data_IF_000882303124
#
_entry.id   IF_000882303124
#
_cell.length_a   1.000
_cell.length_b   1.000
_cell.length_c   1.000
_cell.angle_alpha   90.00
_cell.angle_beta   90.00
_cell.angle_gamma   90.00
#
_symmetry.space_group_name_H-M   'P 1'
#
loop_
_entity.id
_entity.type
_entity.pdbx_description
1 polymer ?
#
# COMPACT_ATOMS: atom_id res chain seq x y z
N UNK A 1 -33.48 -3.37 16.58
CA UNK A 1 -32.89 -4.72 16.68
C UNK A 1 -32.20 -5.36 17.68
N UNK A 2 -33.08 -6.14 18.27
CA UNK A 2 -31.67 -6.60 19.59
C UNK A 2 -31.81 -7.84 18.96
N UNK A 3 -29.97 -7.92 18.50
CA UNK A 3 -29.95 -8.90 17.96
C UNK A 3 -29.39 -10.09 19.20
N UNK A 4 -29.57 -11.39 18.94
CA UNK A 4 -29.53 -12.75 20.27
C UNK A 4 -27.91 -12.90 20.32
N UNK A 5 -27.40 -12.27 19.82
CA UNK A 5 -25.54 -12.00 20.52
C UNK A 5 -25.24 -11.83 21.59
N UNK A 6 -24.59 -12.58 22.44
CA UNK A 6 -23.85 -12.24 24.34
C UNK A 6 -24.29 -10.45 24.08
N UNK A 7 -23.23 -9.83 23.42
CA UNK A 7 -22.35 -8.75 23.22
C UNK A 7 -23.52 -7.45 22.80
N UNK A 8 -24.68 -8.38 22.33
CA UNK A 8 -26.10 -7.13 22.54
C UNK A 8 -26.58 -7.22 23.60
N UNK A 9 -26.86 -7.89 24.21
CA UNK A 9 -27.49 -8.32 25.93
C UNK A 9 -26.22 -6.91 27.01
N UNK A 10 -24.93 -7.33 26.66
CA UNK A 10 -23.17 -6.86 27.07
C UNK A 10 -23.69 -5.27 26.98
N UNK A 11 -23.99 -4.67 25.80
CA UNK A 11 -23.52 -3.34 25.40
C UNK A 11 -21.90 -3.62 25.29
N UNK A 12 -21.57 -4.57 24.99
CA UNK A 12 -19.92 -4.50 24.91
C UNK A 12 -19.20 -5.27 24.35
N UNK A 13 -18.69 -4.88 22.83
CA UNK A 13 -17.63 -5.29 22.24
C UNK A 13 -16.05 -5.23 22.70
N UNK A 14 -15.77 -6.46 22.72
CA UNK A 14 -14.22 -6.41 23.43
C UNK A 14 -13.41 -6.82 22.23
N UNK A 15 -12.45 -6.14 21.89
CA UNK A 15 -11.49 -6.39 20.79
C UNK A 15 -10.15 -6.34 21.32
N UNK A 16 -9.83 -7.39 22.05
CA UNK A 16 -8.69 -7.92 23.04
C UNK A 16 -6.98 -7.60 21.82
N UNK A 17 -7.17 -8.11 20.72
CA UNK A 17 -6.42 -8.19 19.93
C UNK A 17 -5.39 -7.19 18.98
N UNK A 18 -7.00 -5.96 18.94
CA UNK A 18 -6.61 -4.79 18.02
C UNK A 18 -6.41 -3.48 18.77
N UNK A 19 -4.97 -3.18 18.24
CA UNK A 19 -4.29 -1.95 19.03
C UNK A 19 -4.68 -0.55 19.38
N UNK A 20 -5.47 0.14 20.00
CA UNK A 20 -5.80 0.84 20.20
C UNK A 20 -5.53 1.97 19.69
N UNK A 21 -4.43 2.37 19.10
CA UNK A 21 -4.85 3.69 17.70
C UNK A 21 -4.89 3.21 16.61
N UNK A 22 -5.14 2.23 16.49
CA UNK A 22 -5.31 1.59 14.92
C UNK A 22 -7.00 1.55 15.44
N UNK A 23 -7.57 1.21 16.37
CA UNK A 23 -8.74 1.08 16.79
C UNK A 23 -9.18 2.80 16.49
N UNK A 24 -8.84 3.55 17.23
CA UNK A 24 -9.05 5.19 17.46
C UNK A 24 -9.27 5.33 15.71
N UNK A 25 -8.03 5.28 14.92
CA UNK A 25 -7.96 5.52 13.28
C UNK A 25 -9.32 5.17 12.71
N UNK A 26 -10.04 4.18 13.20
CA UNK A 26 -11.15 3.62 12.32
C UNK A 26 -12.55 4.21 12.69
N UNK A 27 -11.99 4.59 14.04
CA UNK A 27 -13.58 5.26 14.55
C UNK A 27 -13.33 6.35 13.93
N UNK A 28 -11.67 7.11 13.49
CA UNK A 28 -12.23 8.36 13.37
C UNK A 28 -12.83 8.88 11.77
N UNK A 29 -12.42 7.39 10.89
CA UNK A 29 -13.02 6.95 9.87
C UNK A 29 -14.84 7.02 10.21
N UNK A 30 -15.11 5.87 10.98
CA UNK A 30 -16.51 6.01 11.24
C UNK A 30 -17.33 7.32 11.06
N UNK A 31 -16.62 8.07 12.31
CA UNK A 31 -17.08 9.47 12.49
C UNK A 31 -17.23 10.38 11.41
N UNK A 32 -16.15 10.60 10.42
CA UNK A 32 -15.57 12.13 10.11
C UNK A 32 -15.45 11.78 8.41
N UNK A 33 -15.64 10.29 8.00
CA UNK A 33 -15.16 10.32 6.64
C UNK A 33 -13.29 10.28 5.95
N UNK A 34 -13.21 10.35 7.16
CA UNK A 34 -11.39 11.23 6.67
C UNK A 34 -10.06 10.51 7.71
N UNK A 35 -9.16 9.83 7.41
CA UNK A 35 -7.91 9.84 8.15
C UNK A 35 -7.13 11.19 8.54
N UNK A 36 -6.96 10.83 9.71
CA UNK A 36 -5.66 12.04 10.06
C UNK A 36 -4.34 11.49 10.06
N UNK A 37 -4.12 11.60 8.77
CA UNK A 37 -2.58 11.63 8.53
C UNK A 37 -1.75 12.26 8.27
N UNK A 38 -0.24 12.04 8.94
CA UNK A 38 0.58 13.33 9.12
C UNK A 38 1.78 12.87 7.84
N UNK A 39 1.60 13.35 6.84
CA UNK A 39 2.30 13.10 6.07
C UNK A 39 3.49 13.58 5.28
N UNK A 40 4.07 14.62 6.35
CA UNK A 40 5.55 15.71 6.56
C UNK A 40 6.04 15.28 7.48
N UNK A 41 5.94 14.14 8.32
CA UNK A 41 7.33 13.27 9.30
C UNK A 41 8.12 12.62 8.51
N UNK A 42 9.60 13.13 8.70
CA UNK A 42 10.67 12.30 7.62
C UNK A 42 11.02 11.21 8.62
N UNK A 43 11.98 10.39 8.14
CA UNK A 43 12.83 9.56 9.19
C UNK A 43 11.76 8.27 9.54
N UNK A 44 12.23 7.52 10.59
CA UNK A 44 12.08 6.72 11.29
C UNK A 44 10.26 6.84 11.42
N UNK A 45 9.86 8.26 11.87
CA UNK A 45 8.43 8.60 12.32
C UNK A 45 8.00 8.32 11.11
N UNK A 46 7.84 8.46 9.83
CA UNK A 46 7.16 8.20 8.54
C UNK A 46 6.93 6.55 8.43
N UNK A 47 8.03 6.36 9.15
CA UNK A 47 8.11 4.29 8.87
C UNK A 47 6.92 3.70 9.88
N UNK A 48 7.11 4.66 11.15
CA UNK A 48 6.11 4.29 12.05
C UNK A 48 4.14 4.54 11.73
N UNK A 49 4.70 5.46 10.89
CA UNK A 49 2.87 6.05 10.60
C UNK A 49 2.34 4.96 9.23
N UNK A 50 3.44 4.54 8.30
CA UNK A 50 3.26 3.34 7.36
C UNK A 50 2.61 1.98 8.16
N UNK A 51 3.49 1.95 9.10
CA UNK A 51 3.13 0.99 10.20
C UNK A 51 1.94 0.72 10.86
N UNK A 52 1.24 2.44 11.40
CA UNK A 52 -0.27 2.74 11.99
C UNK A 52 -1.15 2.26 10.68
N UNK A 53 -0.77 2.66 9.42
CA UNK A 53 -1.75 2.64 8.00
C UNK A 53 -2.03 1.15 7.73
N UNK A 54 -0.91 0.14 8.26
CA UNK A 54 -0.65 -0.76 8.03
C UNK A 54 -1.63 -1.93 8.38
N UNK A 55 -1.87 -1.61 10.03
CA UNK A 55 -2.31 -1.97 11.07
C UNK A 55 -3.79 -1.55 10.54
N UNK A 56 -4.03 -0.66 10.26
CA UNK A 56 -5.28 0.06 10.02
C UNK A 56 -6.40 -0.83 8.70
N UNK A 57 -5.17 -0.59 7.44
CA UNK A 57 -5.82 -1.81 6.46
C UNK A 57 -6.33 -3.51 6.78
N UNK A 58 -5.17 -3.81 7.87
CA UNK A 58 -5.35 -5.02 8.36
C UNK A 58 -6.95 -5.05 9.48
N UNK A 59 -6.84 -3.90 10.19
CA UNK A 59 -8.55 -4.23 10.63
C UNK A 59 -9.64 -4.14 9.66
N UNK A 60 -9.38 -2.50 8.42
CA UNK A 60 -10.41 -2.99 7.74
C UNK A 60 -10.16 -4.34 6.91
N UNK A 61 -9.61 -4.99 6.92
CA UNK A 61 -9.79 -6.69 6.26
C UNK A 61 -10.96 -7.41 7.17
N UNK A 62 -9.80 -7.44 8.35
CA UNK A 62 -11.01 -8.24 9.78
C UNK A 62 -12.47 -7.69 9.74
N UNK A 63 -12.84 -6.08 9.73
CA UNK A 63 -13.82 -5.47 9.65
C UNK A 63 -14.85 -5.97 8.35
N UNK A 64 -13.83 -6.37 7.65
CA UNK A 64 -14.94 -6.44 6.01
C UNK A 64 -15.07 -5.17 5.17
N UNK A 65 -14.24 -3.52 6.12
CA UNK A 65 -15.15 -2.67 5.60
C UNK A 65 -13.94 -2.15 4.45
N UNK A 66 -14.70 -2.46 2.81
CA UNK A 66 -14.12 -1.91 1.59
C UNK A 66 -13.37 -0.53 1.55
N UNK A 67 -13.90 0.10 2.23
CA UNK A 67 -14.31 1.59 1.56
C UNK A 67 -13.09 2.22 2.80
N UNK A 68 -13.18 1.96 4.00
CA UNK A 68 -12.11 2.01 5.11
C UNK A 68 -10.80 1.39 4.50
N UNK A 69 -10.62 0.42 3.83
CA UNK A 69 -9.48 -0.51 3.38
C UNK A 69 -9.34 0.69 2.10
N UNK A 70 -9.99 1.12 1.27
CA UNK A 70 -9.61 2.04 -0.06
C UNK A 70 -9.20 3.21 0.39
N UNK A 71 -9.73 3.94 1.55
CA UNK A 71 -8.98 4.84 2.18
C UNK A 71 -7.72 5.06 2.58
N UNK A 72 -7.22 4.08 3.44
CA UNK A 72 -6.22 3.82 4.06
C UNK A 72 -5.01 3.35 2.89
N UNK A 73 -5.86 2.87 1.85
CA UNK A 73 -4.83 2.73 0.30
C UNK A 73 -4.06 3.71 -0.39
N UNK A 74 -5.36 5.02 -0.37
CA UNK A 74 -5.12 6.13 -0.64
C UNK A 74 -4.36 7.10 0.30
N UNK A 75 -4.51 6.98 1.27
CA UNK A 75 -3.62 7.38 2.14
C UNK A 75 -1.97 6.93 2.26
N UNK A 76 -1.73 5.86 1.95
CA UNK A 76 -0.66 5.33 1.75
C UNK A 76 -0.08 5.73 0.63
N UNK A 77 -0.44 5.78 -0.71
CA UNK A 77 -0.39 6.49 -1.83
C UNK A 77 -0.29 7.97 -1.75
N UNK A 78 -0.62 8.74 -0.99
CA UNK A 78 -0.40 10.13 -1.50
C UNK A 78 0.98 10.31 -0.25
N UNK A 79 1.04 9.94 0.90
CA UNK A 79 1.90 9.61 1.65
C UNK A 79 3.24 9.57 0.46
N UNK A 80 3.27 8.38 -0.19
CA UNK A 80 4.52 8.30 -1.08
C UNK A 80 5.06 9.37 -2.35
N UNK A 81 3.61 9.74 -2.19
CA UNK A 81 3.34 11.25 -3.64
C UNK A 81 4.16 12.70 -3.22
N UNK A 82 3.74 12.42 -2.10
CA UNK A 82 4.19 13.79 -1.33
C UNK A 82 5.54 13.63 -0.49
N UNK A 83 6.39 15.13 -0.14
CA UNK A 83 7.21 15.04 0.59
C UNK A 83 7.75 15.42 1.94
N UNK A 84 8.22 15.01 2.63
CA UNK A 84 8.39 15.75 4.27
C UNK A 84 8.74 16.88 4.11
N UNK A 85 8.94 17.30 5.86
CA UNK A 85 9.18 18.39 6.07
C UNK A 85 10.91 19.14 5.79
N UNK A 86 11.66 17.71 5.41
CA UNK A 86 13.08 17.51 4.54
C UNK A 86 13.14 17.29 3.36
N UNK A 87 12.24 17.69 2.64
CA UNK A 87 12.04 17.74 1.00
C UNK A 87 11.87 16.31 0.21
N UNK A 88 12.12 15.30 1.04
CA UNK A 88 12.31 13.72 0.72
C UNK A 88 11.03 12.83 0.16
N UNK A 89 10.88 12.02 -0.16
CA UNK A 89 9.76 11.13 -0.19
C UNK A 89 10.17 10.38 0.52
N UNK A 90 9.04 9.62 1.01
CA UNK A 90 9.66 8.67 2.40
C UNK A 90 8.30 7.59 1.66
N UNK A 91 8.89 6.15 2.24
CA UNK A 91 8.65 4.75 1.96
C UNK A 91 8.47 3.95 2.50
N UNK A 92 7.27 2.61 2.66
CA UNK A 92 7.24 1.73 3.41
C UNK A 92 8.63 0.70 3.67
N UNK A 93 9.25 0.70 4.65
CA UNK A 93 10.18 -0.30 4.71
C UNK A 93 10.03 -1.37 6.23
N UNK A 94 10.69 -2.49 6.24
CA UNK A 94 10.39 -3.76 7.35
C UNK A 94 9.47 -3.78 7.65
N UNK A 95 9.41 -3.23 9.05
CA UNK A 95 7.81 -3.43 9.66
C UNK A 95 6.98 -3.33 8.79
N UNK A 96 6.68 -2.09 8.28
CA UNK A 96 5.49 -2.30 7.53
C UNK A 96 5.17 -3.40 6.20
N UNK A 97 6.25 -4.05 5.64
CA UNK A 97 6.25 -5.49 4.70
C UNK A 97 6.13 -6.52 5.45
N UNK A 98 6.51 -6.95 6.54
CA UNK A 98 6.26 -7.73 7.31
C UNK A 98 5.22 -7.74 7.95
N UNK A 99 4.39 -6.79 8.39
CA UNK A 99 3.59 -6.74 8.77
C UNK A 99 2.00 -6.94 7.81
N UNK A 100 2.30 -6.34 6.42
CA UNK A 100 1.15 -6.72 5.41
C UNK A 100 1.10 -8.25 5.14
N UNK A 101 2.49 -8.42 4.80
CA UNK A 101 2.60 -10.18 4.21
C UNK A 101 2.18 -11.22 5.80
N UNK A 102 2.95 -10.72 6.97
CA UNK A 102 2.05 -11.73 7.91
C UNK A 102 0.73 -11.38 8.11
N UNK A 103 0.07 -10.89 7.77
CA UNK A 103 -1.35 -10.65 8.14
C UNK A 103 -2.62 -10.31 7.17
N UNK A 104 -2.29 -11.02 5.90
CA UNK A 104 -3.58 -10.67 4.63
C UNK A 104 -2.66 -11.57 4.14
N UNK A 105 -4.22 -11.89 2.84
CA UNK A 105 -4.09 -13.15 2.16
C UNK A 105 -3.23 -13.01 1.12
N UNK A 106 -2.77 -13.82 0.22
CA UNK A 106 -1.51 -13.62 -1.14
C UNK A 106 -2.90 -12.74 -1.91
N UNK A 107 -4.25 -13.09 -2.42
CA UNK A 107 -4.63 -12.06 -3.01
C UNK A 107 -4.56 -10.26 -2.69
N UNK A 108 -4.71 -9.93 -1.62
CA UNK A 108 -4.35 -8.54 -0.76
C UNK A 108 -3.61 -7.84 -1.63
N UNK A 109 -4.68 -6.83 -2.08
CA UNK A 109 -4.39 -5.32 -2.77
C UNK A 109 -3.51 -4.65 -1.99
N UNK A 110 -3.25 -4.80 -0.94
CA UNK A 110 -1.99 -3.96 0.16
C UNK A 110 -0.46 -4.69 -0.28
N UNK A 111 -0.50 -6.21 -0.43
CA UNK A 111 0.64 -6.63 -0.98
C UNK A 111 1.25 -5.96 -2.05
N UNK A 112 -0.01 -6.15 -3.14
CA UNK A 112 0.59 -5.66 -4.45
C UNK A 112 0.59 -3.65 -4.58
N UNK A 113 0.37 -3.39 -3.33
CA UNK A 113 0.68 -1.68 -3.56
C UNK A 113 2.46 -1.87 -3.07
N UNK A 114 2.27 -2.18 -2.15
CA UNK A 114 4.40 -2.11 -1.76
C UNK A 114 5.19 -3.12 -2.76
N UNK A 115 4.83 -3.84 -3.40
CA UNK A 115 5.27 -4.02 -4.38
C UNK A 115 5.60 -3.16 -5.34
N UNK A 116 4.36 -2.90 -5.87
CA UNK A 116 4.05 -1.54 -6.88
C UNK A 116 5.14 -0.59 -6.28
N UNK A 117 5.09 -0.24 -4.77
CA UNK A 117 6.02 1.16 -4.49
C UNK A 117 7.59 0.94 -5.12
N UNK A 118 8.12 -0.62 -4.41
CA UNK A 118 9.21 -1.17 -4.43
C UNK A 118 9.94 -1.44 -5.80
N UNK A 119 8.76 -1.38 -6.83
CA UNK A 119 9.08 -1.96 -8.28
C UNK A 119 9.41 -0.22 -8.97
N UNK A 120 8.59 0.61 -8.48
CA UNK A 120 8.63 2.18 -9.00
C UNK A 120 9.68 3.04 -8.56
N UNK A 121 9.82 2.78 -7.15
CA UNK A 121 10.57 3.66 -6.64
C UNK A 121 12.41 2.97 -5.77
N UNK A 122 11.96 1.64 -5.92
CA UNK A 122 12.18 1.09 -4.85
C UNK A 122 14.28 1.33 -5.78
N UNK A 123 15.24 0.96 -4.51
CA UNK A 123 16.42 0.58 -4.93
C UNK A 123 16.57 -0.68 -4.13
N UNK A 124 18.05 -1.36 -4.60
CA UNK A 124 18.94 -2.73 -3.68
C UNK A 124 19.08 -2.15 -2.27
N UNK A 125 19.39 -0.83 -2.32
CA UNK A 125 19.47 -0.30 -0.60
C UNK A 125 18.03 -0.69 0.26
N UNK A 126 16.78 -0.32 -0.11
CA UNK A 126 15.96 -0.46 0.61
C UNK A 126 15.36 -1.98 0.66
N UNK A 127 16.50 -3.10 0.21
CA UNK A 127 16.49 -4.31 0.58
C UNK A 127 17.49 -4.64 1.94
N UNK A 128 18.37 -4.32 1.15
CA UNK A 128 20.00 -4.71 2.12
C UNK A 128 20.07 -3.53 3.24
N UNK A 129 19.51 -2.69 3.40
CA UNK A 129 19.85 -1.37 4.75
C UNK A 129 19.14 -2.35 6.03
N UNK A 130 17.95 -2.61 5.50
CA UNK A 130 17.60 -2.66 6.94
C UNK A 130 16.75 -4.52 7.35
N UNK A 131 17.51 -5.35 6.68
CA UNK A 131 16.77 -6.59 6.68
C UNK A 131 18.14 -7.81 6.45
N UNK A 132 18.29 -8.49 7.61
CA UNK A 132 19.14 -9.41 7.01
C UNK A 132 17.94 -10.25 6.17
N UNK A 133 18.58 -11.38 5.41
CA UNK A 133 18.27 -11.96 4.39
C UNK A 133 16.76 -12.83 4.77
N UNK A 134 17.14 -13.32 5.92
CA UNK A 134 16.23 -14.31 6.84
C UNK A 134 15.24 -13.37 7.53
N UNK A 135 15.00 -12.06 7.43
CA UNK A 135 14.28 -11.08 8.28
C UNK A 135 13.41 -10.45 7.18
N UNK A 136 13.35 -11.07 5.71
CA UNK A 136 12.28 -10.49 4.17
C UNK A 136 11.39 -11.46 4.24
N UNK A 137 9.95 -11.32 3.93
CA UNK A 137 8.91 -12.54 3.76
C UNK A 137 9.76 -13.00 2.28
N UNK A 138 9.52 -14.11 2.55
CA UNK A 138 10.24 -14.76 1.29
C UNK A 138 9.04 -14.54 0.14
N UNK A 139 7.94 -14.87 0.46
CA UNK A 139 6.43 -14.16 -0.58
C UNK A 139 6.88 -12.96 -1.12
N UNK A 140 7.48 -11.81 -0.37
CA UNK A 140 7.47 -10.65 -0.71
C UNK A 140 8.43 -10.75 -1.93
N UNK A 141 9.61 -11.50 -1.52
CA UNK A 141 10.77 -11.00 -2.98
C UNK A 141 10.14 -12.24 -3.85
N UNK A 142 9.64 -13.00 -3.84
CA UNK A 142 8.76 -13.70 -4.76
C UNK A 142 7.91 -12.54 -5.37
N UNK A 143 7.16 -11.82 -4.98
CA UNK A 143 6.20 -11.74 -5.40
C UNK A 143 7.16 -9.96 -6.67
N UNK A 144 7.85 -9.57 -5.55
CA UNK A 144 8.41 -8.32 -6.65
C UNK A 144 9.63 -8.86 -7.47
N UNK A 145 10.25 -9.77 -7.39
CA UNK A 145 10.93 -10.27 -8.57
C UNK A 145 10.55 -10.74 -9.91
N UNK A 146 9.03 -11.68 -9.76
CA UNK A 146 8.28 -11.44 -10.73
C UNK A 146 7.63 -10.10 -11.07
N UNK A 147 7.10 -9.22 -10.49
CA UNK A 147 6.71 -8.19 -11.30
C UNK A 147 7.98 -6.86 -11.65
N UNK A 148 9.57 -7.28 -11.19
CA UNK A 148 10.62 -6.11 -12.06
C UNK A 148 10.85 -6.97 -13.36
N UNK A 149 10.67 -8.61 -13.21
CA UNK A 149 10.79 -9.24 -14.68
C UNK A 149 9.89 -8.96 -15.76
N UNK A 150 8.88 -9.05 -15.31
CA UNK A 150 7.85 -8.41 -16.02
C UNK A 150 8.01 -7.02 -16.65
N UNK A 151 8.13 -5.90 -15.63
CA UNK A 151 8.43 -4.56 -16.24
C UNK A 151 9.29 -4.80 -16.79
N UNK A 152 10.25 -5.05 -16.78
CA UNK A 152 11.38 -5.40 -17.96
C UNK A 152 11.32 -6.16 -19.39
N UNK A 153 10.47 -7.14 -19.53
CA UNK A 153 9.90 -7.42 -20.52
C UNK A 153 9.11 -6.47 -21.46
N UNK A 154 8.16 -5.71 -20.68
CA UNK A 154 7.00 -4.94 -21.15
C UNK A 154 8.35 -3.73 -21.97
N UNK A 155 9.00 -3.17 -21.50
CA UNK A 155 9.84 -1.90 -21.87
C UNK A 155 10.53 -2.50 -23.56
N UNK A 156 10.39 -3.92 -24.15
CA UNK A 156 10.95 -4.04 -25.06
C UNK A 156 10.10 -4.23 -26.63
N UNK A 157 8.99 -3.86 -26.13
CA UNK A 157 7.43 -4.00 -26.86
C UNK A 157 6.78 -2.86 -27.72
N UNK A 158 7.31 -2.04 -27.21
CA UNK A 158 6.72 -0.66 -27.91
C UNK A 158 7.73 -0.14 -29.45
N UNK A 159 7.98 -0.21 -30.23
CA UNK A 159 9.12 -0.18 -30.98
C UNK A 159 8.95 -0.67 -32.19
N UNK A 160 7.87 -0.66 -32.86
CA UNK A 160 7.91 -0.61 -34.45
C UNK A 160 6.66 -1.38 -34.77
N UNK A 161 5.66 -0.32 -35.48
CA UNK A 161 4.83 -0.62 -36.54
C UNK A 161 3.55 0.76 -36.55
N UNK A 162 3.76 1.74 -37.09
CA UNK A 162 3.09 2.47 -38.20
C UNK A 162 3.87 3.82 -38.99
N UNK A 163 4.37 2.91 -39.88
CA UNK A 163 4.63 4.33 -41.46
C UNK A 163 4.01 3.72 -42.79
N UNK A 164 2.80 3.83 -41.90
CA UNK A 164 1.66 3.43 -43.53
C UNK A 164 1.94 4.67 -44.47
N UNK A 165 2.11 4.12 -45.26
CA UNK A 165 2.32 4.91 -46.79
C UNK A 165 0.85 5.33 -46.72
N UNK A 166 1.18 6.68 -47.34
CA UNK A 166 0.14 7.55 -48.23
C UNK A 166 0.61 8.05 -49.25
N UNK A 167 0.74 7.49 -50.60
CA UNK A 167 0.52 7.99 -51.92
C UNK A 167 -0.11 8.60 -51.93
N UNK A 168 0.26 9.95 -53.23
CA UNK A 168 -0.71 10.44 -54.38
C UNK A 168 -1.72 11.03 -53.42
N UNK A 169 -1.89 12.68 -54.18
CA UNK A 169 -2.67 13.12 -54.77
C UNK A 169 -1.77 14.39 -55.70
N UNK A 170 -1.82 14.39 -56.75
CA UNK A 170 -1.44 15.14 -57.58
C UNK A 170 -2.46 16.88 -57.40
N UNK A 171 -1.33 17.82 -58.38
CA UNK A 171 -1.19 18.74 -59.19
C UNK A 171 -2.04 20.09 -58.51
N UNK A 172 -1.79 21.07 -58.50
CA UNK A 172 -2.04 22.22 -59.55
C UNK A 172 -1.12 23.48 -59.18
N UNK A 173 -0.29 23.75 -60.07
CA UNK A 173 0.54 25.05 -61.13
C UNK A 173 1.39 25.44 -60.23
#
# INVERSE_FOLDING_TARGET
>A
MNGIWKESGQRLVRLEEDDPNTFELYLHWLYRDTLPVRIDEPGPASNSEYLQLAKAYILGDKLQDSDFKDVVTDAMIDKCKSKASDGRSWFPVGPVIKCIYDNTLESSKARRLLVDIYVHNGSGSWISDWAKKDDIPKDFLYDITIALLSKRGGSEGVGSEDNKGRGSYGCHW
#
